data_IF_301374852677
#
_entry.id   IF_301374852677
#
_cell.length_a   1.000
_cell.length_b   1.000
_cell.length_c   1.000
_cell.angle_alpha   90.00
_cell.angle_beta   90.00
_cell.angle_gamma   90.00
#
_symmetry.space_group_name_H-M   'P 1'
#
loop_
_entity.id
_entity.type
_entity.pdbx_description
1 polymer ?
#
# COMPACT_ATOMS: atom_id res chain seq x y z
N UNK A 1 8.60 15.57 -9.28
CA UNK A 1 9.48 15.63 -7.41
C UNK A 1 9.41 16.63 -7.10
N UNK A 2 9.55 17.28 -5.88
CA UNK A 2 9.15 18.08 -5.36
C UNK A 2 10.96 17.92 -4.41
N UNK A 3 11.48 19.27 -4.36
CA UNK A 3 12.63 19.55 -3.79
C UNK A 3 12.43 20.54 -2.80
N UNK A 4 12.16 20.62 -1.27
CA UNK A 4 12.43 21.40 -0.18
C UNK A 4 13.72 20.95 0.54
N UNK A 5 15.06 22.10 0.01
CA UNK A 5 16.44 22.40 0.76
C UNK A 5 17.02 20.90 0.57
N UNK A 6 17.31 20.17 1.24
CA UNK A 6 18.16 19.12 1.69
C UNK A 6 17.02 17.66 1.08
N UNK A 7 16.13 18.04 1.02
CA UNK A 7 15.00 16.79 1.23
C UNK A 7 14.76 16.88 -0.70
N UNK A 8 14.59 15.40 -1.25
CA UNK A 8 13.62 15.89 -2.08
C UNK A 8 12.16 14.68 -1.97
N UNK A 9 10.65 15.13 -2.31
CA UNK A 9 9.73 14.26 -2.25
C UNK A 9 9.01 13.94 -3.43
N UNK A 10 9.27 12.56 -3.96
CA UNK A 10 8.30 12.04 -5.14
C UNK A 10 6.84 11.76 -4.55
N UNK A 11 6.10 11.34 -5.49
CA UNK A 11 4.60 11.08 -5.06
C UNK A 11 4.37 9.49 -5.86
N UNK A 12 3.97 8.71 -5.71
CA UNK A 12 3.74 7.05 -6.19
C UNK A 12 2.60 7.05 -6.22
N UNK A 13 1.89 7.30 -7.43
CA UNK A 13 0.36 7.11 -7.54
C UNK A 13 -0.09 5.62 -7.03
N UNK A 14 -1.22 6.32 -6.41
CA UNK A 14 -1.80 4.87 -5.79
C UNK A 14 -3.61 4.73 -6.18
N UNK A 15 -4.07 5.32 -6.71
CA UNK A 15 -5.52 5.75 -7.54
C UNK A 15 -5.95 6.64 -7.43
N UNK A 16 -5.81 7.73 -9.19
CA UNK A 16 -6.06 8.68 -8.86
C UNK A 16 -6.76 8.66 -10.80
N UNK A 17 -7.70 8.91 -10.93
CA UNK A 17 -8.69 9.88 -9.30
C UNK A 17 -9.49 8.78 -8.94
N UNK A 18 -9.64 9.32 -7.78
CA UNK A 18 -10.14 8.56 -6.55
C UNK A 18 -11.68 9.45 -6.76
N UNK A 19 -12.51 9.31 -7.53
CA UNK A 19 -13.36 10.41 -8.13
C UNK A 19 -15.26 10.05 -6.55
N UNK A 20 -15.27 10.94 -6.06
CA UNK A 20 -16.76 11.05 -5.04
C UNK A 20 -17.84 12.36 -5.29
N UNK A 21 -19.14 11.63 -5.19
CA UNK A 21 -19.94 13.19 -5.29
C UNK A 21 -19.80 14.10 -4.12
N UNK A 22 -20.26 15.08 -4.70
CA UNK A 22 -19.54 16.19 -3.71
C UNK A 22 -20.32 16.02 -2.61
N UNK A 23 -21.47 15.80 -2.30
CA UNK A 23 -22.50 15.82 -1.61
C UNK A 23 -22.17 14.42 -0.36
N UNK A 24 -21.45 13.42 -1.04
CA UNK A 24 -20.56 12.04 -0.25
C UNK A 24 -19.88 12.95 0.41
N UNK A 25 -18.71 13.38 -0.04
CA UNK A 25 -17.60 14.20 0.79
C UNK A 25 -17.60 15.32 1.73
N UNK A 26 -18.30 16.07 1.53
CA UNK A 26 -19.03 17.52 1.92
C UNK A 26 -20.91 17.34 2.01
N UNK A 27 -21.21 17.00 3.21
CA UNK A 27 -22.55 16.82 3.12
C UNK A 27 -23.30 18.07 3.46
N UNK A 28 -24.16 18.50 2.29
CA UNK A 28 -25.14 19.64 2.05
C UNK A 28 -24.25 20.36 1.62
N UNK A 29 -23.41 20.01 0.90
CA UNK A 29 -22.79 21.20 -0.50
C UNK A 29 -23.45 20.57 -2.01
N UNK A 30 -23.64 22.19 -2.31
CA UNK A 30 -24.24 21.75 -4.06
C UNK A 30 -22.97 22.02 -5.19
N UNK A 31 -23.24 21.64 -5.74
CA UNK A 31 -21.63 21.78 -7.57
C UNK A 31 -21.66 23.34 -7.59
N UNK A 32 -23.33 24.02 -7.77
CA UNK A 32 -23.25 25.14 -7.80
C UNK A 32 -22.44 26.18 -6.98
N UNK A 33 -22.69 25.83 -6.04
CA UNK A 33 -22.03 27.26 -4.84
C UNK A 33 -20.43 27.22 -5.26
N UNK A 34 -19.77 26.13 -5.95
CA UNK A 34 -18.53 26.39 -6.32
C UNK A 34 -18.27 26.37 -7.98
N UNK A 35 -19.52 27.28 -8.63
CA UNK A 35 -18.67 27.44 -9.88
C UNK A 35 -18.78 28.12 -10.71
N UNK A 36 -18.35 29.44 -9.80
CA UNK A 36 -17.60 30.57 -10.32
C UNK A 36 -15.60 29.92 -9.59
N UNK A 37 -15.28 28.93 -9.29
CA UNK A 37 -14.64 28.06 -9.37
C UNK A 37 -13.49 27.54 -10.30
N UNK A 38 -14.84 26.95 -10.92
CA UNK A 38 -14.59 26.20 -12.33
C UNK A 38 -13.04 26.56 -13.15
N UNK A 39 -12.60 27.36 -13.42
CA UNK A 39 -11.34 27.52 -13.99
C UNK A 39 -10.10 27.27 -13.43
N UNK A 40 -9.95 27.19 -11.84
CA UNK A 40 -9.29 26.37 -11.37
C UNK A 40 -9.31 25.31 -10.52
N UNK A 41 -10.51 24.43 -10.84
CA UNK A 41 -10.78 23.04 -10.23
C UNK A 41 -11.02 22.26 -11.04
N UNK A 42 -11.88 22.92 -12.22
CA UNK A 42 -11.11 21.62 -13.35
C UNK A 42 -10.00 21.64 -14.03
N UNK A 43 -9.67 20.78 -14.32
CA UNK A 43 -10.26 19.28 -14.65
C UNK A 43 -9.89 18.33 -13.91
N UNK A 44 -8.96 18.78 -12.60
CA UNK A 44 -8.33 18.35 -11.83
C UNK A 44 -8.82 18.09 -10.28
N UNK A 45 -9.64 19.02 -9.80
CA UNK A 45 -10.18 18.72 -8.45
C UNK A 45 -11.89 18.57 -8.36
N UNK A 46 -12.03 18.85 -10.07
CA UNK A 46 -13.74 18.82 -9.46
C UNK A 46 -14.40 18.49 -11.39
N UNK A 47 -14.60 17.32 -11.22
CA UNK A 47 -15.30 17.12 -12.43
C UNK A 47 -16.90 17.46 -12.52
N UNK A 48 -17.50 18.92 -12.71
CA UNK A 48 -18.42 19.74 -12.99
C UNK A 48 -19.57 18.84 -13.79
N UNK A 49 -19.17 18.20 -14.34
CA UNK A 49 -20.46 17.23 -15.24
C UNK A 49 -21.09 16.32 -14.29
N UNK A 50 -19.70 15.87 -13.85
CA UNK A 50 -20.62 14.64 -13.01
C UNK A 50 -20.69 14.91 -11.59
N UNK A 51 -20.28 15.91 -11.38
CA UNK A 51 -20.97 16.53 -9.99
C UNK A 51 -20.07 15.84 -8.60
N UNK A 52 -18.46 15.49 -9.33
CA UNK A 52 -17.63 14.63 -8.55
C UNK A 52 -16.26 15.36 -7.80
N UNK A 53 -15.73 15.07 -6.61
CA UNK A 53 -14.60 16.13 -6.85
C UNK A 53 -13.76 14.66 -6.53
N UNK A 54 -12.83 15.34 -7.41
CA UNK A 54 -11.27 14.26 -7.27
C UNK A 54 -10.31 14.26 -6.32
N UNK A 55 -9.71 13.36 -5.84
CA UNK A 55 -8.93 12.97 -4.81
C UNK A 55 -8.04 12.00 -5.64
N UNK A 56 -7.17 12.44 -4.70
CA UNK A 56 -5.68 11.48 -5.65
C UNK A 56 -5.24 11.06 -3.82
N UNK A 57 -5.61 9.41 -4.03
CA UNK A 57 -4.91 8.81 -3.41
C UNK A 57 -3.24 8.43 -3.27
N UNK A 58 -2.49 8.53 -2.97
CA UNK A 58 -0.65 8.51 -3.28
C UNK A 58 -0.13 8.19 -2.01
N UNK A 59 1.46 7.70 -2.17
CA UNK A 59 2.54 7.67 -1.43
C UNK A 59 3.07 8.77 -1.46
N UNK A 60 4.05 8.96 -0.81
CA UNK A 60 5.34 9.59 -0.77
C UNK A 60 6.22 9.57 -0.71
N UNK A 61 7.49 9.49 -1.38
CA UNK A 61 8.80 8.79 -0.69
C UNK A 61 9.38 10.25 -0.95
N UNK A 62 10.27 10.29 1.04
CA UNK A 62 11.15 11.43 1.62
C UNK A 62 12.27 11.03 1.23
N UNK A 63 13.35 11.62 0.65
CA UNK A 63 14.31 10.85 0.52
C UNK A 63 15.42 12.45 1.08
N UNK A 64 15.98 12.06 2.46
CA UNK A 64 17.20 13.43 2.67
C UNK A 64 17.86 12.41 4.23
N UNK A 65 19.11 13.35 3.86
CA UNK A 65 20.15 12.57 4.79
C UNK A 65 20.59 11.08 4.70
N UNK A 66 20.18 10.54 3.37
CA UNK A 66 20.71 9.35 2.42
C UNK A 66 19.45 8.53 3.64
N UNK A 67 18.02 8.64 3.93
CA UNK A 67 17.37 7.91 4.31
C UNK A 67 16.43 7.72 3.28
N UNK A 68 15.32 6.86 3.16
CA UNK A 68 14.56 6.60 2.03
C UNK A 68 13.47 6.65 2.86
N UNK A 69 12.29 7.63 3.08
CA UNK A 69 10.92 7.44 4.14
C UNK A 69 9.57 7.11 2.91
N UNK A 70 9.00 6.39 3.14
CA UNK A 70 7.94 6.35 2.36
C UNK A 70 6.77 6.18 3.51
N UNK A 71 5.95 7.26 3.10
CA UNK A 71 4.92 7.82 3.44
C UNK A 71 2.93 6.70 3.25
N UNK A 72 2.57 6.54 3.84
CA UNK A 72 1.81 5.58 2.59
C UNK A 72 0.49 5.88 3.15
N UNK A 73 -0.28 6.41 2.49
CA UNK A 73 -1.87 6.70 2.57
C UNK A 73 -2.65 5.46 2.23
N UNK A 74 -2.43 4.34 2.73
CA UNK A 74 -3.18 3.05 3.35
C UNK A 74 -4.02 1.74 2.32
N UNK A 75 -3.99 2.86 0.72
CA UNK A 75 -5.12 1.94 0.04
C UNK A 75 -4.68 1.22 -0.41
N UNK A 76 -3.21 0.66 -1.15
CA UNK A 76 -2.38 -0.18 -1.60
C UNK A 76 -3.26 -1.42 -2.99
N UNK A 77 -2.66 -2.61 -2.67
CA UNK A 77 -3.03 -4.10 -3.53
C UNK A 77 -3.11 -4.53 -2.51
N UNK A 78 -4.28 -5.59 -2.56
CA UNK A 78 -4.37 -7.26 -2.30
C UNK A 78 -4.77 -7.27 -0.84
N UNK A 79 -5.42 -6.11 -0.45
CA UNK A 79 -6.04 -6.06 1.20
C UNK A 79 -7.89 -6.07 0.81
N UNK A 80 -8.22 -7.14 2.31
CA UNK A 80 -9.84 -7.07 1.89
C UNK A 80 -10.57 -6.10 2.86
N UNK A 81 -11.23 -5.72 1.94
CA UNK A 81 -11.88 -4.37 2.52
C UNK A 81 -13.78 -4.34 1.46
N UNK A 82 -14.14 -5.42 2.36
CA UNK A 82 -15.16 -5.70 1.69
C UNK A 82 -16.32 -4.32 1.70
N UNK A 83 -16.26 -3.90 2.89
CA UNK A 83 -16.75 -2.18 3.13
C UNK A 83 -16.36 -1.76 1.91
N UNK A 84 -15.54 -1.24 1.45
CA UNK A 84 -15.12 0.08 0.45
C UNK A 84 -14.81 -0.84 -0.67
N UNK A 85 -15.62 -1.22 -1.63
CA UNK A 85 -15.86 -1.77 -2.99
C UNK A 85 -14.10 -1.02 -3.74
N UNK A 86 -14.59 0.30 -4.08
CA UNK A 86 -13.09 0.87 -4.66
C UNK A 86 -11.48 0.38 -4.24
N UNK A 87 -12.06 0.13 -2.84
CA UNK A 87 -10.33 -0.09 -1.89
C UNK A 87 -10.08 -2.16 -1.66
N UNK A 88 -11.02 -2.73 -1.82
CA UNK A 88 -11.55 -4.14 -1.79
C UNK A 88 -10.49 -4.51 -3.01
N UNK A 89 -9.56 -5.72 -2.35
CA UNK A 89 -8.82 -6.38 -3.24
C UNK A 89 -7.91 -6.10 -4.71
N UNK A 90 -8.00 -4.81 -4.72
CA UNK A 90 -7.28 -4.05 -5.86
C UNK A 90 -6.39 -4.50 -6.47
N UNK A 91 -6.33 -4.76 -7.44
CA UNK A 91 -4.90 -5.90 -8.46
C UNK A 91 -4.39 -5.06 -9.78
N UNK A 92 -2.91 -5.26 -10.06
CA UNK A 92 -2.61 -4.73 -11.47
C UNK A 92 -2.88 -3.25 -11.62
N UNK A 93 -3.12 -2.07 -10.39
CA UNK A 93 -3.06 -0.89 -10.65
C UNK A 93 -1.39 -0.29 -10.82
N UNK A 94 -0.86 -1.49 -10.58
CA UNK A 94 0.38 -0.73 -10.98
C UNK A 94 1.33 -0.02 -9.76
N UNK A 95 0.45 0.62 -8.85
CA UNK A 95 0.89 0.90 -7.66
C UNK A 95 2.44 0.22 -7.03
N UNK A 96 2.48 -1.23 -6.99
CA UNK A 96 3.37 -1.55 -6.58
C UNK A 96 4.87 -1.45 -7.45
N UNK A 97 4.18 -1.80 -9.30
CA UNK A 97 5.94 -1.49 -9.34
C UNK A 97 5.85 -0.09 -9.87
N UNK A 98 5.09 0.90 -9.68
CA UNK A 98 5.64 2.43 -9.77
C UNK A 98 6.65 2.68 -8.53
N UNK A 99 6.47 1.71 -7.07
CA UNK A 99 7.10 2.18 -5.95
C UNK A 99 7.90 1.17 -6.08
N UNK A 100 8.49 0.64 -6.58
CA UNK A 100 9.83 -0.50 -7.08
C UNK A 100 10.21 0.18 -7.90
N UNK A 101 10.05 1.02 -9.21
CA UNK A 101 10.70 1.74 -10.13
C UNK A 101 11.38 3.10 -9.40
N UNK A 102 10.50 3.24 -8.32
CA UNK A 102 11.46 4.92 -7.45
C UNK A 102 12.46 3.80 -5.95
N UNK A 103 12.77 2.57 -6.80
CA UNK A 103 13.83 2.07 -5.78
C UNK A 103 13.53 1.30 -3.98
N UNK A 104 11.95 1.40 -3.86
CA UNK A 104 11.21 1.14 -2.56
C UNK A 104 10.49 -0.54 -3.01
N UNK A 105 11.25 -1.46 -2.77
CA UNK A 105 10.56 -2.83 -2.55
C UNK A 105 10.34 -3.21 -1.19
N UNK A 106 8.94 -2.97 -0.59
CA UNK A 106 8.34 -3.70 0.74
C UNK A 106 7.10 -3.58 0.46
N UNK A 107 7.26 -4.52 1.51
CA UNK A 107 4.93 -5.58 1.48
C UNK A 107 5.09 -5.26 2.99
N UNK A 108 4.48 -4.31 3.44
CA UNK A 108 3.58 -4.01 4.74
C UNK A 108 2.78 -5.66 5.09
N UNK A 109 2.71 -6.73 5.26
CA UNK A 109 1.81 -7.72 5.36
C UNK A 109 0.69 -7.81 6.58
N UNK A 110 1.05 -7.11 7.70
CA UNK A 110 0.32 -6.69 8.57
C UNK A 110 0.63 -8.05 9.83
N UNK A 111 -0.69 -8.91 9.48
CA UNK A 111 -0.74 -10.45 10.19
C UNK A 111 -0.43 -11.69 9.84
N UNK A 112 -0.16 -11.22 8.04
CA UNK A 112 0.06 -12.28 7.30
C UNK A 112 1.63 -13.57 7.99
N UNK A 113 2.13 -12.81 8.69
CA UNK A 113 3.36 -13.25 9.78
C UNK A 113 3.31 -12.48 10.98
N UNK A 114 3.10 -13.41 11.94
CA UNK A 114 3.15 -12.82 13.62
C UNK A 114 4.54 -13.43 14.12
N UNK A 115 5.59 -14.32 13.33
CA UNK A 115 6.71 -14.85 14.35
C UNK A 115 7.19 -15.44 13.16
N UNK A 116 9.19 -15.16 12.88
CA UNK A 116 10.12 -15.62 12.06
C UNK A 116 9.98 -16.93 11.83
N UNK A 117 9.25 -17.95 13.14
CA UNK A 117 9.31 -19.10 13.08
C UNK A 117 7.86 -19.70 11.79
N UNK A 118 7.14 -18.76 11.22
CA UNK A 118 5.97 -18.89 10.01
C UNK A 118 6.92 -18.42 8.99
N UNK A 119 8.26 -18.37 8.83
CA UNK A 119 9.10 -18.27 7.63
C UNK A 119 9.49 -20.08 7.32
N UNK A 120 9.86 -20.35 8.87
CA UNK A 120 10.11 -21.94 8.31
C UNK A 120 9.34 -22.90 8.69
N UNK A 121 7.76 -22.09 8.70
CA UNK A 121 6.78 -23.30 8.59
C UNK A 121 5.37 -22.20 8.25
N UNK A 122 5.66 -21.65 6.53
CA UNK A 122 4.29 -21.16 5.98
C UNK A 122 3.21 -22.09 6.07
N UNK A 123 2.95 -23.29 6.83
CA UNK A 123 2.14 -23.98 6.85
C UNK A 123 1.21 -23.30 8.13
N UNK A 124 2.11 -22.64 9.31
CA UNK A 124 1.38 -22.55 10.29
C UNK A 124 0.45 -21.39 10.48
N UNK A 125 -0.58 -21.58 11.20
CA UNK A 125 -1.55 -20.82 11.35
C UNK A 125 -1.52 -20.23 12.38
N UNK A 126 -1.66 -19.18 13.02
CA UNK A 126 -2.03 -18.19 14.36
C UNK A 126 -3.57 -18.89 14.61
N UNK A 127 -4.02 -18.94 16.31
CA UNK A 127 -4.98 -18.80 16.67
C UNK A 127 -6.18 -17.92 15.98
N UNK A 128 -5.83 -17.19 15.36
CA UNK A 128 -6.86 -15.46 14.93
C UNK A 128 -6.66 -15.78 13.73
N UNK A 129 -6.00 -16.67 12.68
CA UNK A 129 -6.64 -16.56 11.52
C UNK A 129 -7.94 -17.34 11.50
N UNK A 130 -8.59 -15.88 10.69
CA UNK A 130 -10.16 -16.50 10.62
C UNK A 130 -10.12 -17.49 9.42
N UNK A 131 -9.48 -17.76 8.38
CA UNK A 131 -9.34 -18.54 7.51
C UNK A 131 -8.53 -19.14 7.51
N UNK A 132 -7.99 -20.50 7.73
CA UNK A 132 -6.66 -21.43 7.83
C UNK A 132 -5.77 -21.49 6.93
N UNK A 133 -7.06 -21.83 5.76
CA UNK A 133 -6.04 -22.20 4.34
C UNK A 133 -5.70 -21.17 3.74
N UNK A 134 -6.79 -19.92 3.53
CA UNK A 134 -6.67 -19.15 3.00
C UNK A 134 -5.34 -18.25 3.66
N UNK A 135 -5.12 -18.30 4.76
CA UNK A 135 -3.99 -17.73 5.43
C UNK A 135 -2.57 -18.19 5.39
N UNK A 136 -2.46 -19.65 5.20
CA UNK A 136 -1.72 -20.41 4.69
C UNK A 136 -0.87 -20.12 3.33
N UNK A 137 -2.24 -20.31 2.03
CA UNK A 137 -1.84 -19.66 0.99
C UNK A 137 -1.51 -18.04 0.50
N UNK A 138 -1.73 -17.13 1.53
CA UNK A 138 -1.27 -15.73 1.44
C UNK A 138 0.13 -15.75 1.74
N UNK A 139 0.48 -16.02 2.61
CA UNK A 139 1.62 -16.18 3.39
C UNK A 139 3.26 -17.05 2.29
N UNK A 140 2.74 -17.97 1.71
CA UNK A 140 3.16 -18.86 1.14
C UNK A 140 3.66 -17.84 -0.36
N UNK A 141 2.64 -17.43 -0.70
CA UNK A 141 2.07 -16.18 -1.77
C UNK A 141 3.20 -15.16 -1.69
N UNK A 142 3.16 -14.68 -0.60
CA UNK A 142 3.82 -13.51 -0.06
C UNK A 142 4.98 -13.53 -0.28
N UNK A 143 6.03 -14.88 0.69
CA UNK A 143 7.07 -15.07 0.56
C UNK A 143 7.83 -15.12 -0.66
N UNK A 144 7.15 -15.99 -1.55
CA UNK A 144 7.76 -15.69 -3.02
C UNK A 144 7.88 -14.71 -3.37
N UNK A 145 6.59 -13.92 -3.85
CA UNK A 145 6.31 -12.74 -4.13
C UNK A 145 7.42 -11.46 -3.70
N UNK A 146 7.86 -11.57 -2.51
CA UNK A 146 9.00 -11.29 -1.96
C UNK A 146 10.16 -11.49 -2.42
N UNK A 147 10.63 -12.68 -1.94
CA UNK A 147 11.83 -13.47 -2.45
C UNK A 147 12.30 -12.85 -3.93
N UNK A 148 10.89 -13.18 -4.95
CA UNK A 148 11.42 -12.81 -6.38
C UNK A 148 11.72 -11.53 -6.71
N UNK A 149 10.86 -10.52 -5.91
CA UNK A 149 11.16 -9.23 -5.84
C UNK A 149 12.53 -8.79 -5.28
N UNK A 150 12.83 -9.03 -4.16
CA UNK A 150 14.03 -8.51 -3.36
C UNK A 150 12.94 -7.64 -2.26
N UNK A 151 11.82 -7.53 -2.39
CA UNK A 151 11.31 -7.07 -1.31
C UNK A 151 11.80 -7.01 0.22
N UNK A 152 11.74 -5.60 0.70
CA UNK A 152 11.46 -6.16 2.07
C UNK A 152 9.99 -6.56 2.47
N UNK A 153 9.91 -7.10 3.96
CA UNK A 153 8.78 -8.07 4.73
C UNK A 153 8.94 -6.83 6.11
N UNK A 154 7.33 -6.11 5.95
CA UNK A 154 6.91 -5.29 7.23
C UNK A 154 6.38 -6.59 7.98
N UNK A 155 6.30 -7.32 8.82
CA UNK A 155 5.02 -7.59 9.70
C UNK A 155 4.85 -6.53 10.89
N UNK A 156 3.51 -6.59 10.86
CA UNK A 156 2.79 -6.00 12.45
C UNK A 156 3.04 -6.37 13.94
N UNK A 157 3.34 -7.11 13.86
CA UNK A 157 4.02 -8.43 15.23
C UNK A 157 5.32 -8.44 15.51
N UNK A 158 5.71 -8.61 14.71
CA UNK A 158 7.31 -8.90 15.12
C UNK A 158 7.88 -8.28 16.17
N UNK A 159 8.42 -9.11 17.26
CA UNK A 159 9.48 -8.06 18.06
C UNK A 159 10.89 -7.75 17.69
N UNK A 160 11.68 -6.89 17.87
CA UNK A 160 12.89 -6.89 17.31
C UNK A 160 13.02 -6.06 16.28
N UNK A 161 13.59 -6.77 15.01
CA UNK A 161 14.06 -6.33 13.97
C UNK A 161 12.83 -5.84 13.36
N UNK A 162 12.34 -4.47 12.40
CA UNK A 162 10.89 -3.81 11.92
C UNK A 162 10.90 -4.74 10.51
N UNK A 163 12.33 -5.35 9.70
CA UNK A 163 11.75 -5.89 8.61
C UNK A 163 12.64 -6.92 8.43
N UNK A 164 12.55 -7.82 7.10
CA UNK A 164 13.01 -8.86 7.17
C UNK A 164 13.21 -9.11 5.37
N UNK A 165 14.25 -9.92 5.03
CA UNK A 165 14.21 -10.29 3.63
C UNK A 165 13.64 -12.17 3.78
N UNK A 166 13.17 -12.71 2.72
CA UNK A 166 13.19 -14.21 2.87
C UNK A 166 14.14 -14.43 2.40
N UNK A 167 14.51 -15.48 2.56
CA UNK A 167 15.61 -16.26 1.62
C UNK A 167 15.63 -17.91 1.70
N UNK A 168 14.97 -18.53 0.64
CA UNK A 168 14.95 -20.00 0.79
C UNK A 168 16.19 -20.44 1.20
N UNK A 169 15.80 -22.07 2.23
CA UNK A 169 16.24 -22.69 2.98
C UNK A 169 16.14 -23.88 2.54
N UNK A 170 15.70 -24.85 0.96
CA UNK A 170 14.94 -25.81 0.93
C UNK A 170 14.15 -26.51 1.93
N UNK A 171 14.12 -27.71 2.31
CA UNK A 171 13.02 -28.30 3.45
C UNK A 171 13.00 -27.78 4.66
N UNK A 172 13.95 -26.78 5.15
CA UNK A 172 13.96 -26.09 6.46
C UNK A 172 12.64 -24.63 6.27
N UNK A 173 12.47 -24.56 5.25
CA UNK A 173 11.22 -23.57 4.51
C UNK A 173 11.97 -22.26 4.21
N UNK A 174 12.17 -21.23 4.58
CA UNK A 174 12.69 -19.81 4.51
C UNK A 174 13.73 -19.10 5.84
N UNK A 175 14.38 -18.54 5.28
CA UNK A 175 15.30 -17.83 6.19
C UNK A 175 15.07 -16.29 6.48
N UNK A 176 14.76 -15.57 7.34
CA UNK A 176 14.78 -14.57 7.26
C UNK A 176 16.23 -13.62 7.86
N UNK A 177 16.10 -13.21 6.32
CA UNK A 177 17.26 -11.92 7.07
C UNK A 177 16.76 -10.97 7.53
N UNK A 178 17.24 -10.46 8.59
CA UNK A 178 16.62 -8.99 9.28
C UNK A 178 17.19 -8.16 9.11
N UNK A 179 16.58 -6.95 9.16
CA UNK A 179 16.81 -5.66 9.02
C UNK A 179 16.75 -4.79 9.88
#
# INVERSE_FOLDING_TARGET
MLTLGAATVERVIDLDPFALPLGLLFPGAEIEAIRDAEPWLAPHHVDFAAGNVLLGVQSHLLRVGGLTILIDACVGEHKPRPRRADWHDRAATGYLARLAASGVRAIFCGDAIHSPAQLRRPDWCSAFCADREQAVATRIALLEDAHADGALILPAHLRGPLALRAAPAGEAGWRPDFV
#
